data_IF_626914181111
#
_entry.id   IF_626914181111
#
_cell.length_a   1.000
_cell.length_b   1.000
_cell.length_c   1.000
_cell.angle_alpha   90.00
_cell.angle_beta   90.00
_cell.angle_gamma   90.00
#
_symmetry.space_group_name_H-M   'P 1'
#
loop_
_entity.id
_entity.type
_entity.pdbx_description
1 polymer ?
#
# COMPACT_ATOMS: atom_id res chain seq x y z
N UNK A 1 31.13 28.20 6.71
CA UNK A 1 31.72 26.09 6.53
C UNK A 1 30.54 25.23 6.32
N UNK A 2 29.19 25.34 7.43
CA UNK A 2 28.11 24.77 7.00
C UNK A 2 27.32 24.61 5.43
N UNK A 3 27.85 25.68 4.95
CA UNK A 3 26.93 25.95 3.22
C UNK A 3 28.03 24.98 2.66
N UNK A 4 29.03 24.78 2.44
CA UNK A 4 29.79 24.30 1.59
C UNK A 4 29.52 22.61 1.88
N UNK A 5 29.23 22.09 3.03
CA UNK A 5 29.10 21.19 3.53
C UNK A 5 27.23 20.64 2.94
N UNK A 6 27.29 21.57 2.75
CA UNK A 6 25.54 21.29 2.51
C UNK A 6 25.19 20.97 0.80
N UNK A 7 25.97 22.35 -0.06
CA UNK A 7 26.49 21.95 -1.75
C UNK A 7 26.90 20.55 -2.06
N UNK A 8 28.27 20.14 -1.03
CA UNK A 8 29.32 18.98 -1.00
C UNK A 8 28.24 18.02 -1.03
N UNK A 9 27.35 17.77 -0.02
CA UNK A 9 26.30 16.83 -0.03
C UNK A 9 25.18 16.85 -1.01
N UNK A 10 24.83 17.80 -1.56
CA UNK A 10 23.65 17.88 -2.38
C UNK A 10 23.88 17.39 -3.73
N UNK A 11 25.47 17.59 -4.32
CA UNK A 11 25.90 16.97 -4.85
C UNK A 11 25.89 15.71 -4.72
N UNK A 12 26.55 14.96 -3.89
CA UNK A 12 26.12 13.45 -3.32
C UNK A 12 25.68 12.89 -2.52
N UNK A 13 24.17 12.71 -2.66
CA UNK A 13 23.36 12.58 -1.34
C UNK A 13 23.49 10.98 -1.14
N UNK A 14 24.47 10.49 -0.32
CA UNK A 14 24.86 9.20 -0.25
C UNK A 14 24.12 9.05 1.36
N UNK A 15 24.48 9.72 1.94
CA UNK A 15 24.06 9.06 3.54
C UNK A 15 22.83 10.26 3.97
N UNK A 16 22.00 9.26 4.73
CA UNK A 16 20.78 10.07 4.80
C UNK A 16 21.08 10.66 6.40
N UNK A 17 21.89 9.64 7.45
CA UNK A 17 21.93 10.27 8.56
C UNK A 17 22.84 11.49 8.44
N UNK A 18 23.74 11.79 7.58
CA UNK A 18 24.52 12.90 7.73
C UNK A 18 23.39 14.68 6.87
N UNK A 19 22.39 13.95 6.04
CA UNK A 19 21.67 14.70 5.45
C UNK A 19 21.16 15.39 6.73
N UNK A 20 20.23 14.19 7.32
CA UNK A 20 19.25 14.79 8.60
C UNK A 20 20.09 15.46 9.70
N UNK A 21 21.26 15.33 9.74
CA UNK A 21 21.93 16.06 10.50
C UNK A 21 22.31 17.61 10.00
N UNK A 22 22.46 17.89 9.08
CA UNK A 22 22.43 18.79 8.26
C UNK A 22 21.28 19.91 8.13
N UNK A 23 19.95 19.25 8.27
CA UNK A 23 18.55 19.69 7.79
C UNK A 23 18.44 19.95 9.50
N UNK A 24 18.94 19.27 10.54
CA UNK A 24 18.77 19.42 11.83
C UNK A 24 19.46 20.92 12.07
N UNK A 25 20.65 21.54 11.71
CA UNK A 25 21.46 22.50 11.86
C UNK A 25 20.98 23.86 11.22
N UNK A 26 20.38 23.48 10.04
CA UNK A 26 20.26 24.58 9.18
C UNK A 26 18.93 24.87 9.31
N UNK A 27 18.00 24.04 9.58
CA UNK A 27 16.71 23.74 8.87
C UNK A 27 15.82 24.45 10.26
N UNK A 28 14.97 24.78 9.92
CA UNK A 28 13.99 25.93 11.27
C UNK A 28 12.81 25.25 11.65
N UNK A 29 12.20 24.14 10.71
CA UNK A 29 11.52 22.77 10.72
C UNK A 29 10.96 22.01 11.91
N UNK A 30 10.69 21.79 13.31
CA UNK A 30 10.70 20.75 13.74
C UNK A 30 9.86 19.55 13.17
N UNK A 31 8.56 20.25 12.20
CA UNK A 31 8.02 18.69 11.80
C UNK A 31 8.75 17.89 10.75
N UNK A 32 9.68 18.64 10.05
CA UNK A 32 10.82 17.62 8.94
C UNK A 32 11.65 17.47 10.25
N UNK A 33 12.10 18.22 10.78
CA UNK A 33 12.80 17.58 12.08
C UNK A 33 12.95 16.07 12.33
N UNK A 34 11.54 16.08 13.18
CA UNK A 34 10.96 14.84 13.70
C UNK A 34 11.03 13.51 12.36
N UNK A 35 10.25 14.12 11.31
CA UNK A 35 9.89 13.31 10.06
C UNK A 35 11.04 12.65 10.20
N UNK A 36 12.76 13.41 9.83
CA UNK A 36 14.01 12.67 9.75
C UNK A 36 14.36 11.72 10.82
N UNK A 37 14.02 12.06 12.12
CA UNK A 37 14.24 11.13 13.03
C UNK A 37 13.64 9.71 12.94
N UNK A 38 12.72 9.88 12.13
CA UNK A 38 11.85 8.21 12.27
C UNK A 38 12.50 7.25 11.52
N UNK A 39 13.86 8.00 10.43
CA UNK A 39 14.54 7.06 9.50
C UNK A 39 13.98 7.57 8.16
N UNK A 40 15.06 6.58 7.12
CA UNK A 40 15.09 6.35 6.12
C UNK A 40 13.74 5.72 5.04
N UNK A 41 13.47 6.83 4.60
CA UNK A 41 12.30 6.05 3.42
C UNK A 41 12.32 6.93 2.05
N UNK A 42 11.77 6.37 1.03
CA UNK A 42 11.68 6.94 -0.13
C UNK A 42 11.31 8.33 -0.14
N UNK A 43 10.38 8.36 0.59
CA UNK A 43 9.54 9.88 0.70
C UNK A 43 10.11 10.88 1.59
N UNK A 44 11.45 10.35 2.97
CA UNK A 44 11.92 10.98 3.91
C UNK A 44 13.37 11.19 2.88
N UNK A 45 13.74 10.69 2.60
CA UNK A 45 14.79 11.15 1.80
C UNK A 45 14.51 12.02 0.49
N UNK A 46 13.82 12.10 -0.50
CA UNK A 46 13.12 13.07 -1.70
C UNK A 46 12.86 14.42 -0.50
N UNK A 47 11.95 14.34 0.55
CA UNK A 47 11.86 15.31 1.17
C UNK A 47 13.23 16.45 1.87
N UNK A 48 14.23 15.29 2.41
CA UNK A 48 15.43 15.40 2.62
C UNK A 48 16.14 16.72 1.60
N UNK A 49 15.80 16.31 0.48
CA UNK A 49 16.72 16.85 -0.53
C UNK A 49 16.18 18.50 -0.79
N UNK A 50 14.96 18.31 -1.19
CA UNK A 50 14.17 19.48 -1.39
C UNK A 50 13.89 20.14 -0.39
N UNK A 51 13.60 19.99 0.91
CA UNK A 51 14.34 20.66 1.94
C UNK A 51 15.74 21.62 2.55
N UNK A 52 16.62 20.47 1.77
CA UNK A 52 18.27 21.33 2.05
C UNK A 52 18.36 21.75 0.85
N UNK A 53 17.78 21.29 -0.56
CA UNK A 53 17.85 22.67 -2.01
C UNK A 53 17.19 24.15 -1.05
N UNK A 54 15.81 23.92 -0.64
CA UNK A 54 14.95 25.44 0.04
C UNK A 54 16.24 26.33 0.98
N UNK A 55 17.38 25.32 1.62
CA UNK A 55 18.02 26.29 2.35
C UNK A 55 19.46 27.01 1.53
N UNK A 56 19.83 26.36 0.67
CA UNK A 56 20.43 27.28 -0.63
C UNK A 56 19.96 28.66 -1.30
N UNK A 57 18.86 28.53 -0.87
CA UNK A 57 18.14 29.82 -1.86
C UNK A 57 17.90 29.28 -3.04
N UNK A 58 17.92 30.67 -3.96
CA UNK A 58 17.50 30.02 -5.28
C UNK A 58 18.77 30.07 -6.14
N UNK A 59 19.20 29.04 -5.96
CA UNK A 59 19.98 28.38 -6.84
C UNK A 59 20.10 28.25 -8.52
N UNK A 60 20.41 29.00 -9.00
CA UNK A 60 19.51 29.60 -10.54
C UNK A 60 20.45 28.03 -11.08
N UNK A 61 19.60 26.97 -11.93
CA UNK A 61 19.55 25.99 -12.64
C UNK A 61 20.27 25.81 -13.42
N UNK A 62 21.33 25.56 -13.50
CA UNK A 62 22.70 25.51 -15.05
C UNK A 62 21.66 24.54 -15.84
N UNK A 63 21.65 25.60 -17.22
CA UNK A 63 20.58 24.59 -17.94
C UNK A 63 21.59 23.47 -18.68
N UNK A 64 20.35 22.53 -19.11
CA UNK A 64 20.87 21.06 -19.03
C UNK A 64 21.26 21.52 -20.21
N UNK A 65 23.04 21.25 -20.13
CA UNK A 65 23.89 20.83 -21.54
C UNK A 65 23.20 19.55 -22.35
N UNK A 66 23.31 19.28 -23.60
CA UNK A 66 22.51 18.09 -23.79
C UNK A 66 23.75 16.94 -24.09
N UNK A 67 23.89 16.07 -23.03
CA UNK A 67 24.70 15.15 -22.93
C UNK A 67 24.23 13.93 -23.75
N UNK A 68 24.74 13.80 -25.03
CA UNK A 68 25.05 12.76 -26.11
C UNK A 68 25.51 12.08 -25.26
N UNK A 69 25.13 10.92 -24.38
CA UNK A 69 25.89 9.50 -23.84
C UNK A 69 24.98 8.67 -25.22
N UNK A 70 26.00 7.82 -25.58
CA UNK A 70 26.23 6.64 -26.46
C UNK A 70 26.51 5.65 -25.08
N UNK A 71 26.14 4.79 -24.83
CA UNK A 71 25.96 3.88 -24.14
C UNK A 71 25.47 2.62 -24.37
N UNK A 72 25.88 1.67 -25.50
CA UNK A 72 25.85 0.46 -25.89
C UNK A 72 25.73 -0.75 -24.68
N UNK A 73 24.77 -0.58 -24.01
CA UNK A 73 24.51 -1.85 -22.82
C UNK A 73 24.33 -3.09 -23.76
N UNK A 74 25.35 -4.12 -23.19
CA UNK A 74 25.36 -5.52 -23.85
C UNK A 74 23.60 -5.96 -23.98
N UNK A 75 23.16 -6.34 -24.71
CA UNK A 75 22.03 -6.87 -24.89
C UNK A 75 22.24 -8.58 -24.72
N UNK A 76 21.56 -8.93 -23.16
CA UNK A 76 21.24 -10.14 -23.03
C UNK A 76 19.97 -10.07 -23.61
N UNK A 77 19.76 -11.50 -24.36
CA UNK A 77 18.75 -11.46 -25.37
C UNK A 77 17.85 -12.35 -24.25
N UNK A 78 17.59 -12.03 -23.14
CA UNK A 78 16.93 -13.33 -22.38
C UNK A 78 15.40 -12.71 -22.71
N UNK A 79 14.51 -13.46 -23.34
CA UNK A 79 13.06 -13.53 -23.93
C UNK A 79 12.06 -13.15 -23.03
N UNK A 80 11.90 -12.14 -23.24
CA UNK A 80 10.24 -12.08 -22.31
C UNK A 80 9.56 -12.85 -22.45
N UNK A 81 8.97 -14.17 -22.04
CA UNK A 81 8.06 -14.83 -22.29
C UNK A 81 7.00 -13.37 -21.73
N UNK A 82 5.92 -13.87 -23.10
CA UNK A 82 4.67 -12.69 -23.97
C UNK A 82 3.63 -12.79 -22.45
N UNK A 83 4.13 -11.14 -21.13
CA UNK A 83 3.35 -11.28 -20.28
C UNK A 83 2.01 -10.61 -21.13
N UNK A 84 0.66 -11.54 -20.77
CA UNK A 84 -0.85 -10.87 -21.16
C UNK A 84 -0.74 -9.79 -20.98
N UNK A 85 -0.71 -8.46 -22.37
CA UNK A 85 -1.21 -7.44 -22.41
C UNK A 85 -2.26 -6.88 -21.25
N UNK A 86 -2.24 -6.32 -20.21
CA UNK A 86 -3.04 -5.68 -19.42
C UNK A 86 -4.03 -5.43 -20.23
N UNK A 87 -5.09 -5.74 -19.88
CA UNK A 87 -6.51 -4.82 -20.24
C UNK A 87 -6.76 -3.35 -20.22
N UNK A 88 -6.52 -3.13 -21.01
CA UNK A 88 -6.54 -0.97 -21.31
C UNK A 88 -7.93 -0.67 -20.63
N UNK A 89 -9.04 -1.76 -21.10
CA UNK A 89 -10.44 -1.19 -20.27
C UNK A 89 -10.41 -1.26 -18.63
N UNK A 90 -9.60 -2.40 -17.65
CA UNK A 90 -9.51 -2.76 -16.68
C UNK A 90 -8.61 -1.80 -15.72
N UNK A 91 -7.65 -1.42 -16.44
CA UNK A 91 -6.73 -0.33 -16.01
C UNK A 91 -7.11 1.33 -15.76
N UNK A 92 -7.92 1.48 -16.84
CA UNK A 92 -8.25 2.87 -17.11
C UNK A 92 -10.11 3.22 -16.22
N UNK A 93 -10.45 1.84 -15.72
CA UNK A 93 -11.49 1.96 -14.88
C UNK A 93 -11.17 1.91 -13.18
N UNK A 94 -9.57 1.19 -13.24
CA UNK A 94 -9.34 1.72 -11.88
C UNK A 94 -8.58 2.68 -11.64
N UNK A 95 -7.64 3.65 -12.72
CA UNK A 95 -7.56 4.95 -12.52
C UNK A 95 -8.40 5.55 -12.37
N UNK A 96 -9.54 5.70 -13.10
CA UNK A 96 -10.73 6.68 -12.87
C UNK A 96 -11.83 6.40 -11.38
N UNK A 97 -11.74 5.18 -11.00
CA UNK A 97 -12.32 4.80 -9.64
C UNK A 97 -10.99 5.76 -8.21
N UNK A 98 -9.84 5.47 -8.67
CA UNK A 98 -8.83 5.95 -7.65
C UNK A 98 -8.49 7.13 -8.00
N UNK A 99 -9.07 7.94 -9.33
CA UNK A 99 -8.99 9.41 -8.73
C UNK A 99 -10.27 9.89 -7.97
N UNK A 100 -11.60 8.84 -8.08
CA UNK A 100 -12.82 9.75 -7.44
C UNK A 100 -12.48 9.45 -5.96
N UNK A 101 -11.75 8.60 -5.70
CA UNK A 101 -11.89 8.21 -3.82
C UNK A 101 -10.69 9.10 -3.64
N UNK A 102 -9.82 9.75 -4.34
CA UNK A 102 -8.72 10.62 -3.80
C UNK A 102 -9.47 12.08 -3.67
N UNK A 103 -10.02 12.32 -4.97
CA UNK A 103 -11.19 13.72 -4.96
C UNK A 103 -11.73 13.76 -3.78
N UNK A 104 -12.53 13.00 -3.50
CA UNK A 104 -13.51 12.71 -2.12
C UNK A 104 -12.79 12.84 -0.91
N UNK A 105 -11.96 11.32 -0.76
CA UNK A 105 -11.12 11.88 0.33
C UNK A 105 -10.64 13.57 0.48
N UNK A 106 -10.23 14.37 -0.29
CA UNK A 106 -9.63 15.40 -0.45
C UNK A 106 -10.52 16.68 0.03
N UNK A 107 -11.62 16.51 -0.10
CA UNK A 107 -12.75 16.91 0.13
C UNK A 107 -13.31 17.01 0.89
N UNK A 108 -13.03 15.91 1.98
CA UNK A 108 -13.43 15.61 3.09
C UNK A 108 -12.65 16.03 4.17
N UNK A 109 -11.46 15.84 3.49
CA UNK A 109 -10.57 16.53 4.80
C UNK A 109 -10.53 17.72 4.92
N UNK A 110 -11.00 18.95 3.65
CA UNK A 110 -11.22 20.20 3.56
C UNK A 110 -12.49 20.61 4.38
N UNK A 111 -13.55 19.66 4.17
CA UNK A 111 -14.40 19.67 5.48
C UNK A 111 -14.56 19.59 6.72
N UNK A 112 -13.45 19.03 7.41
CA UNK A 112 -13.07 18.60 8.74
C UNK A 112 -12.68 19.26 9.64
N UNK A 113 -11.93 20.89 8.44
CA UNK A 113 -11.57 21.97 9.28
C UNK A 113 -12.42 23.09 9.20
N UNK A 114 -13.36 22.65 9.16
CA UNK A 114 -14.39 23.66 8.65
C UNK A 114 -15.30 24.07 10.57
N UNK A 115 -15.24 25.22 10.19
CA UNK A 115 -15.50 26.13 11.73
C UNK A 115 -16.93 25.35 11.70
N UNK A 116 -17.26 25.34 13.03
CA UNK A 116 -18.53 24.72 13.44
C UNK A 116 -19.26 23.36 13.22
N UNK A 117 -18.59 22.85 12.86
CA UNK A 117 -18.66 21.26 12.47
C UNK A 117 -18.68 20.55 13.84
N UNK A 118 -20.01 19.98 14.25
CA UNK A 118 -20.43 19.55 15.20
C UNK A 118 -19.74 18.23 15.44
N UNK A 119 -18.90 17.62 16.71
CA UNK A 119 -18.47 16.45 17.01
C UNK A 119 -19.25 14.98 16.09
N UNK A 120 -20.00 14.58 16.34
CA UNK A 120 -20.82 13.77 16.00
C UNK A 120 -20.52 13.55 13.96
N UNK A 121 -20.42 14.77 13.60
CA UNK A 121 -20.16 14.83 12.10
C UNK A 121 -18.84 14.88 11.80
N UNK A 122 -18.22 15.59 12.47
CA UNK A 122 -16.66 15.21 12.27
C UNK A 122 -16.26 14.23 12.51
N UNK A 123 -16.69 13.47 13.58
CA UNK A 123 -16.53 11.32 13.32
C UNK A 123 -17.09 10.60 12.14
N UNK A 124 -17.91 11.17 11.56
CA UNK A 124 -18.49 10.37 10.77
C UNK A 124 -17.64 11.10 9.24
N UNK A 125 -17.22 12.45 9.68
CA UNK A 125 -16.18 12.60 8.34
C UNK A 125 -15.03 11.68 8.85
N UNK A 126 -14.34 11.48 9.59
CA UNK A 126 -12.70 10.91 9.98
C UNK A 126 -13.22 9.63 9.73
N UNK A 127 -14.10 8.82 9.85
CA UNK A 127 -14.74 7.33 9.36
C UNK A 127 -14.38 6.94 8.13
N UNK A 128 -15.12 7.93 7.15
CA UNK A 128 -14.94 8.07 6.26
C UNK A 128 -13.69 8.33 5.20
N UNK A 129 -13.24 9.32 5.61
CA UNK A 129 -11.64 9.28 4.96
C UNK A 129 -11.06 8.09 5.67
N UNK A 130 -11.03 7.43 6.49
CA UNK A 130 -10.25 6.22 6.98
C UNK A 130 -10.41 5.13 5.69
N UNK A 131 -11.86 4.81 5.66
CA UNK A 131 -12.45 4.04 4.84
C UNK A 131 -11.77 4.12 3.07
N UNK A 132 -11.81 5.50 2.50
CA UNK A 132 -11.53 6.01 1.59
C UNK A 132 -9.80 5.59 1.41
N UNK A 133 -8.87 6.03 2.75
CA UNK A 133 -7.54 5.88 2.78
C UNK A 133 -7.52 4.22 2.44
N UNK A 134 -8.31 2.95 3.15
CA UNK A 134 -8.34 1.85 2.93
C UNK A 134 -8.54 1.77 0.95
N UNK A 135 -9.57 2.12 0.60
CA UNK A 135 -9.85 2.17 -0.37
C UNK A 135 -8.76 2.31 -1.71
N UNK A 136 -8.53 3.32 -1.46
CA UNK A 136 -6.82 4.14 -2.22
C UNK A 136 -6.03 3.15 -1.97
N UNK A 137 -5.70 2.48 -0.96
CA UNK A 137 -4.39 1.08 -1.20
C UNK A 137 -5.21 -0.08 -1.79
N UNK A 138 -5.95 -0.45 -1.53
CA UNK A 138 -6.67 -1.62 -2.04
C UNK A 138 -6.52 -1.44 -3.72
N UNK A 139 -6.66 -0.32 -4.44
CA UNK A 139 -7.11 0.34 -5.54
C UNK A 139 -5.51 0.24 -6.17
N UNK A 140 -4.99 1.09 -5.49
CA UNK A 140 -3.39 0.77 -5.70
C UNK A 140 -2.27 -0.52 -5.69
N UNK A 141 -3.11 -1.20 -4.71
CA UNK A 141 -2.90 -3.21 -4.75
C UNK A 141 -2.92 -3.75 -6.37
N UNK A 142 -4.65 -3.31 -6.48
CA UNK A 142 -4.87 -3.93 -7.72
C UNK A 142 -4.42 -3.56 -8.91
N UNK A 143 -4.06 -2.20 -9.13
CA UNK A 143 -3.67 -1.84 -10.27
C UNK A 143 -2.18 -1.95 -10.53
N UNK A 144 -1.57 -2.37 -9.65
CA UNK A 144 0.06 -3.06 -9.26
C UNK A 144 0.10 -4.49 -9.95
N UNK A 145 -1.01 -5.12 -9.03
CA UNK A 145 -1.95 -6.22 -9.86
C UNK A 145 -2.03 -6.94 -11.12
N UNK A 146 -2.46 -5.16 -11.79
CA UNK A 146 -2.47 -5.58 -13.60
C UNK A 146 -1.89 -5.78 -14.30
N UNK A 147 -0.87 -4.21 -13.62
CA UNK A 147 0.52 -4.04 -14.01
C UNK A 147 1.54 -5.67 -14.60
N UNK A 148 1.66 -6.35 -13.31
CA UNK A 148 1.95 -7.39 -13.31
C UNK A 148 1.76 -8.50 -13.94
N UNK A 149 0.73 -8.78 -14.05
CA UNK A 149 0.01 -10.39 -14.08
C UNK A 149 -1.14 -9.90 -15.22
N UNK A 150 -1.43 -9.05 -15.62
CA UNK A 150 -2.39 -8.77 -16.65
C UNK A 150 -3.60 -9.26 -16.77
N UNK A 151 -4.05 -9.13 -15.08
CA UNK A 151 -5.71 -9.57 -14.70
C UNK A 151 -5.83 -9.06 -13.45
N UNK A 152 -7.11 -8.80 -13.22
CA UNK A 152 -7.28 -8.31 -11.95
C UNK A 152 -6.79 -9.32 -10.76
N UNK A 153 -6.64 -8.94 -9.41
CA UNK A 153 -6.98 -9.92 -8.41
C UNK A 153 -7.70 -10.94 -8.18
N UNK A 154 -7.96 -12.10 -8.61
CA UNK A 154 -9.15 -12.73 -8.48
C UNK A 154 -9.03 -13.45 -7.25
N UNK A 155 -10.18 -13.78 -6.50
CA UNK A 155 -10.56 -14.40 -5.51
C UNK A 155 -9.52 -15.24 -4.76
N UNK A 156 -8.44 -14.58 -3.95
CA UNK A 156 -7.40 -15.59 -3.30
C UNK A 156 -8.00 -16.55 -3.10
N UNK A 157 -7.62 -17.82 -3.53
CA UNK A 157 -8.51 -19.07 -3.04
C UNK A 157 -8.23 -19.77 -1.41
N UNK A 158 -9.75 -19.89 -1.30
CA UNK A 158 -9.00 -20.31 0.48
C UNK A 158 -8.19 -21.27 0.86
N UNK A 159 -7.51 -21.81 0.11
CA UNK A 159 -5.88 -22.61 0.13
C UNK A 159 -4.90 -21.66 0.44
N UNK A 160 -4.71 -20.61 0.08
CA UNK A 160 -3.73 -19.62 -0.19
C UNK A 160 -4.24 -18.43 1.10
N UNK A 161 -4.59 -18.24 1.69
CA UNK A 161 -5.14 -17.53 2.95
C UNK A 161 -4.48 -18.14 3.97
N UNK A 162 -3.37 -17.43 4.71
CA UNK A 162 -3.05 -17.57 5.41
C UNK A 162 -3.07 -16.34 6.84
N UNK A 163 -3.53 -15.35 6.61
CA UNK A 163 -4.03 -14.66 7.59
C UNK A 163 -5.27 -15.21 8.79
N UNK A 164 -5.25 -15.64 9.69
CA UNK A 164 -5.86 -15.91 11.10
C UNK A 164 -7.26 -14.56 11.03
N UNK A 165 -7.06 -13.47 10.62
CA UNK A 165 -8.15 -12.38 10.74
C UNK A 165 -8.87 -12.52 9.41
N UNK A 166 -8.34 -13.08 8.69
CA UNK A 166 -8.97 -12.55 7.08
C UNK A 166 -9.81 -13.95 7.01
N UNK A 167 -9.12 -15.04 7.82
CA UNK A 167 -9.50 -16.58 7.52
C UNK A 167 -11.09 -16.53 8.76
N UNK A 168 -10.99 -15.94 9.64
CA UNK A 168 -12.35 -15.83 10.97
C UNK A 168 -13.58 -14.99 9.53
N UNK A 169 -12.96 -14.32 9.00
CA UNK A 169 -13.75 -12.88 8.59
C UNK A 169 -14.49 -14.11 7.51
N UNK A 170 -13.88 -14.80 6.45
CA UNK A 170 -14.50 -15.41 5.81
C UNK A 170 -15.25 -16.72 5.91
N UNK A 171 -14.87 -17.25 7.32
CA UNK A 171 -15.63 -18.22 7.97
C UNK A 171 -17.08 -17.71 8.07
N UNK A 172 -17.02 -16.37 8.94
CA UNK A 172 -18.30 -16.18 9.06
C UNK A 172 -19.58 -15.60 8.29
N UNK A 173 -18.90 -15.04 6.93
CA UNK A 173 -19.49 -14.66 5.52
C UNK A 173 -20.52 -16.24 4.77
N UNK A 174 -19.24 -16.85 4.93
CA UNK A 174 -19.95 -18.69 3.79
C UNK A 174 -21.34 -19.07 4.91
N UNK A 175 -20.06 -19.64 6.56
CA UNK A 175 -22.09 -19.66 7.34
C UNK A 175 -22.91 -19.18 7.23
N UNK A 176 -22.84 -17.47 7.00
CA UNK A 176 -24.30 -16.69 6.81
C UNK A 176 -25.02 -16.92 4.79
N UNK A 177 -24.03 -17.28 4.45
CA UNK A 177 -24.23 -17.59 3.08
C UNK A 177 -25.00 -19.11 2.97
N UNK A 178 -24.48 -20.38 3.54
CA UNK A 178 -24.39 -21.47 3.62
C UNK A 178 -26.06 -21.54 4.23
N UNK A 179 -26.35 -20.68 5.13
CA UNK A 179 -27.63 -20.00 5.75
C UNK A 179 -29.24 -19.49 5.13
N UNK A 180 -28.26 -18.58 4.17
CA UNK A 180 -29.34 -18.65 3.12
C UNK A 180 -29.60 -19.33 2.00
N UNK A 181 -28.56 -19.82 1.73
CA UNK A 181 -28.84 -21.03 0.47
C UNK A 181 -29.46 -22.23 0.74
N UNK A 182 -29.69 -22.31 1.63
CA UNK A 182 -30.26 -23.35 2.45
C UNK A 182 -31.81 -23.14 2.43
N UNK A 183 -32.42 -21.76 2.79
CA UNK A 183 -33.86 -21.38 2.13
C UNK A 183 -34.22 -21.75 0.77
N UNK A 184 -32.96 -21.47 -0.13
CA UNK A 184 -33.28 -21.68 -1.22
C UNK A 184 -33.30 -22.88 -2.19
N UNK A 185 -34.01 -23.42 -2.64
CA UNK A 185 -33.73 -24.94 -3.34
C UNK A 185 -33.39 -25.19 -4.45
N UNK A 186 -33.46 -24.29 -4.96
CA UNK A 186 -33.33 -24.05 -6.28
C UNK A 186 -31.81 -23.30 -6.41
N UNK A 187 -30.50 -23.43 -5.49
CA UNK A 187 -29.40 -23.03 -4.77
C UNK A 187 -28.82 -24.78 -4.24
N UNK A 188 -29.80 -25.59 -4.13
CA UNK A 188 -29.25 -26.80 -2.87
C UNK A 188 -27.83 -27.15 -3.68
N UNK A 189 -27.43 -26.76 -5.05
CA UNK A 189 -26.45 -27.98 -5.46
C UNK A 189 -25.25 -27.05 -4.94
N UNK A 190 -25.55 -26.01 -4.84
CA UNK A 190 -23.92 -25.09 -3.79
C UNK A 190 -23.66 -25.63 -2.73
N UNK A 191 -24.27 -26.41 -1.53
CA UNK A 191 -24.21 -26.24 -0.33
C UNK A 191 -23.06 -27.36 -0.30
N UNK A 192 -22.72 -28.33 -0.58
CA UNK A 192 -21.91 -29.33 -0.32
C UNK A 192 -20.58 -28.60 -0.38
N UNK A 193 -19.90 -27.57 -1.46
CA UNK A 193 -19.23 -26.51 -2.36
C UNK A 193 -18.74 -25.59 -0.97
N UNK A 194 -20.19 -24.88 -0.36
CA UNK A 194 -20.36 -24.05 1.16
C UNK A 194 -19.25 -24.80 1.68
N UNK A 195 -20.22 -26.38 2.30
CA UNK A 195 -19.40 -26.88 3.70
C UNK A 195 -17.95 -27.40 3.20
N UNK A 196 -17.46 -27.37 2.17
CA UNK A 196 -16.25 -28.07 2.39
C UNK A 196 -15.29 -26.99 1.75
N UNK A 197 -15.96 -25.59 1.47
CA UNK A 197 -14.72 -24.30 2.13
C UNK A 197 -15.02 -23.85 3.64
N UNK A 198 -15.82 -24.29 4.47
CA UNK A 198 -16.38 -23.94 6.10
C UNK A 198 -15.06 -24.77 6.47
N UNK A 199 -14.97 -26.16 6.53
CA UNK A 199 -14.23 -26.51 6.96
C UNK A 199 -12.75 -26.73 6.38
N UNK A 200 -12.93 -26.65 5.24
CA UNK A 200 -10.83 -26.53 4.87
C UNK A 200 -10.68 -24.99 6.19
N UNK A 201 -11.46 -24.02 6.05
CA UNK A 201 -11.00 -22.80 6.98
C UNK A 201 -11.14 -23.46 8.54
N UNK A 202 -11.63 -23.64 9.13
CA UNK A 202 -11.68 -24.64 10.45
C UNK A 202 -10.43 -25.24 10.77
N UNK A 203 -10.00 -26.14 9.93
CA UNK A 203 -8.75 -26.87 9.59
C UNK A 203 -7.97 -26.19 9.87
N UNK A 204 -8.05 -24.52 9.08
CA UNK A 204 -6.53 -23.82 8.82
C UNK A 204 -6.75 -22.63 10.60
N UNK A 205 -7.86 -23.00 10.82
CA UNK A 205 -7.75 -22.05 12.20
C UNK A 205 -7.58 -23.04 13.67
N UNK A 206 -7.75 -24.16 13.41
CA UNK A 206 -7.36 -25.22 14.50
C UNK A 206 -6.01 -25.23 15.24
N UNK A 207 -5.62 -24.60 16.17
CA UNK A 207 -4.21 -24.81 16.21
C UNK A 207 -3.54 -25.75 16.06
N UNK A 208 -2.17 -25.99 15.66
CA UNK A 208 -1.53 -27.35 14.96
C UNK A 208 -1.22 -27.74 16.11
N UNK A 209 -1.31 -27.19 16.92
CA UNK A 209 -0.64 -26.87 19.22
C UNK A 209 -1.10 -28.60 20.23
N UNK A 210 -2.13 -29.05 19.24
CA UNK A 210 -3.17 -30.05 19.96
C UNK A 210 -2.74 -31.70 19.88
N UNK A 211 -1.50 -31.72 18.82
CA UNK A 211 -1.67 -33.28 18.35
C UNK A 211 -0.16 -34.13 19.27
N UNK A 212 0.86 -32.77 19.53
CA UNK A 212 2.52 -33.35 20.13
C UNK A 212 1.91 -33.49 21.52
N UNK A 213 0.97 -33.11 22.48
CA UNK A 213 0.70 -33.48 24.01
C UNK A 213 0.37 -34.55 24.60
N UNK A 214 -0.13 -35.30 23.32
CA UNK A 214 -1.49 -36.65 24.06
C UNK A 214 -0.14 -37.65 23.68
N UNK A 215 1.04 -37.71 23.34
CA UNK A 215 2.18 -39.32 23.10
C UNK A 215 3.53 -39.03 24.45
N UNK A 216 3.02 -37.68 24.97
CA UNK A 216 4.32 -37.61 25.82
C UNK A 216 4.08 -37.97 27.34
N UNK A 217 2.73 -38.14 27.84
CA UNK A 217 2.26 -38.92 28.96
C UNK A 217 2.33 -40.43 29.11
N UNK A 218 2.96 -40.94 27.98
CA UNK A 218 2.58 -42.66 28.30
C UNK A 218 4.08 -43.71 28.15
N UNK A 219 4.56 -42.67 28.99
CA UNK A 219 5.97 -43.54 29.21
C UNK A 219 6.54 -43.03 30.68
#
# INVERSE_FOLDING_TARGET
MKHAELLAWLAAPADFAQGAALYAQLGGSAVYQQLFALGETGYSRRVLVEQLQLLTGPVQEPAPEPVADNRQLPTDNSQPGTAPAPDAGVLTGLRAQLKAARDERSQLHAQLTAPGLRVTARCKLAHRICALTDQVQQLLASEQHVLTHGRLPGTVATADVTDAGELRRRLDNLISLRSKVRRRPERAGELSALQAEIDLIRTKLMPTNILLDVNAAAA
#
